data_IF_201097449768
#
_entry.id   IF_201097449768
#
_cell.length_a   1.000
_cell.length_b   1.000
_cell.length_c   1.000
_cell.angle_alpha   90.00
_cell.angle_beta   90.00
_cell.angle_gamma   90.00
#
_symmetry.space_group_name_H-M   'P 1'
#
loop_
_entity.id
_entity.type
_entity.pdbx_description
1 polymer ?
#
# COMPACT_ATOMS: atom_id res chain seq x y z
N UNK A 1 -24.53 54.67 44.66
CA UNK A 1 -23.78 55.42 44.69
C UNK A 1 -22.61 55.75 43.70
N UNK A 2 -22.89 56.70 43.19
CA UNK A 2 -21.79 57.54 42.91
C UNK A 2 -20.77 57.20 42.22
N UNK A 3 -20.45 57.27 40.64
CA UNK A 3 -20.47 58.48 39.62
C UNK A 3 -18.84 58.45 40.27
N UNK A 4 -18.18 59.31 38.72
CA UNK A 4 -18.22 60.28 37.86
C UNK A 4 -17.24 60.17 36.72
N UNK A 5 -17.37 60.36 35.10
CA UNK A 5 -16.55 61.42 34.32
C UNK A 5 -14.93 60.69 33.85
N UNK A 6 -14.87 60.54 32.87
CA UNK A 6 -14.66 61.51 31.74
C UNK A 6 -13.65 62.34 31.43
N UNK A 7 -12.83 62.44 30.27
CA UNK A 7 -12.25 63.52 29.33
C UNK A 7 -11.13 62.76 28.62
N UNK A 8 -11.25 62.74 27.54
CA UNK A 8 -10.95 63.73 26.23
C UNK A 8 -9.58 64.41 26.31
N UNK A 9 -8.67 64.12 25.07
CA UNK A 9 -7.78 64.82 24.85
C UNK A 9 -7.25 64.41 23.35
N UNK A 10 -7.80 65.15 22.42
CA UNK A 10 -7.52 65.24 20.81
C UNK A 10 -6.72 65.93 20.46
N UNK A 11 -5.62 66.03 19.44
CA UNK A 11 -4.71 66.78 18.80
C UNK A 11 -4.03 66.33 17.24
N UNK A 12 -4.47 65.89 16.38
CA UNK A 12 -4.44 67.16 15.94
C UNK A 12 -2.72 66.70 14.76
N UNK A 13 -2.59 67.06 13.48
CA UNK A 13 -1.62 67.39 12.35
C UNK A 13 0.06 66.77 12.36
N UNK A 14 -0.01 66.53 10.62
CA UNK A 14 -0.64 67.15 9.58
C UNK A 14 0.30 66.67 8.56
N UNK A 15 -0.52 66.55 7.72
CA UNK A 15 -0.05 66.71 5.97
C UNK A 15 1.59 66.43 5.26
N UNK A 16 1.85 65.89 4.63
CA UNK A 16 2.73 66.46 3.56
C UNK A 16 2.61 65.56 2.29
N UNK A 17 2.07 66.00 1.41
CA UNK A 17 2.06 64.93 0.13
C UNK A 17 3.17 65.45 -0.73
N UNK A 18 3.19 64.72 -1.92
CA UNK A 18 4.35 64.29 -2.62
C UNK A 18 3.80 63.83 -3.87
N UNK A 19 3.77 64.33 -4.70
CA UNK A 19 2.84 64.18 -6.03
C UNK A 19 4.61 63.76 -7.07
N UNK A 20 4.30 63.03 -8.06
CA UNK A 20 5.04 63.20 -9.77
C UNK A 20 5.85 61.77 -9.39
N UNK A 21 5.82 60.80 -10.63
CA UNK A 21 5.37 60.97 -12.17
C UNK A 21 5.26 59.65 -12.53
N UNK A 22 4.54 60.06 -14.14
CA UNK A 22 4.44 58.79 -14.58
C UNK A 22 5.65 57.70 -15.53
N UNK A 23 5.34 56.94 -15.59
CA UNK A 23 6.12 55.88 -16.83
C UNK A 23 6.32 54.33 -16.91
N UNK A 24 4.78 54.13 -18.26
CA UNK A 24 4.96 52.98 -19.30
C UNK A 24 4.60 51.68 -18.43
N UNK A 25 3.22 51.28 -18.09
CA UNK A 25 3.34 49.67 -19.10
C UNK A 25 4.38 48.67 -19.26
N UNK A 26 4.50 47.65 -18.52
CA UNK A 26 4.88 46.09 -18.98
C UNK A 26 4.33 45.64 -17.76
N UNK A 27 3.42 44.74 -18.44
CA UNK A 27 2.42 44.12 -17.54
C UNK A 27 3.49 42.51 -17.77
N UNK A 28 4.40 42.23 -16.87
CA UNK A 28 4.78 41.10 -16.36
C UNK A 28 3.60 40.59 -15.31
N UNK A 29 3.51 39.30 -16.18
CA UNK A 29 2.32 38.00 -15.79
C UNK A 29 3.63 37.49 -14.54
N UNK A 30 3.50 37.71 -13.47
CA UNK A 30 4.29 36.99 -12.43
C UNK A 30 3.40 36.16 -11.97
N UNK A 31 3.39 35.22 -12.47
CA UNK A 31 2.81 33.71 -11.99
C UNK A 31 4.01 33.93 -10.78
N UNK A 32 3.18 33.98 -9.21
CA UNK A 32 3.48 33.45 -8.29
C UNK A 32 3.41 31.96 -7.99
N UNK A 33 4.50 31.50 -8.17
CA UNK A 33 4.57 30.10 -7.60
C UNK A 33 5.19 30.37 -6.29
N UNK A 34 4.23 29.63 -5.52
CA UNK A 34 4.22 29.60 -3.87
C UNK A 34 5.03 28.59 -3.34
N UNK A 35 6.34 29.32 -3.45
CA UNK A 35 7.20 28.84 -2.72
C UNK A 35 7.34 28.83 -1.39
N UNK A 36 6.50 27.22 -1.17
CA UNK A 36 6.00 27.14 0.32
C UNK A 36 7.55 26.85 0.91
N UNK A 37 7.81 27.42 1.98
CA UNK A 37 9.28 27.08 2.73
C UNK A 37 9.33 25.82 3.21
N UNK A 38 10.33 25.36 2.86
CA UNK A 38 10.44 23.43 3.74
C UNK A 38 10.46 23.57 4.46
N UNK A 39 10.12 22.67 5.43
CA UNK A 39 10.00 22.41 6.83
C UNK A 39 10.63 21.11 7.01
N UNK A 40 11.54 20.43 7.86
CA UNK A 40 11.68 19.30 8.18
C UNK A 40 11.04 18.59 9.06
N UNK A 41 10.51 17.29 9.46
CA UNK A 41 9.43 16.65 10.07
C UNK A 41 10.05 15.26 10.78
N UNK A 42 10.46 15.04 11.73
CA UNK A 42 10.61 13.82 12.28
C UNK A 42 9.25 12.25 12.17
N UNK A 43 9.26 11.52 11.69
CA UNK A 43 8.50 10.39 11.27
C UNK A 43 9.41 8.96 11.83
N UNK A 44 9.13 7.93 12.65
CA UNK A 44 9.56 6.76 13.22
C UNK A 44 9.33 5.53 11.33
N UNK A 45 10.60 5.06 11.22
CA UNK A 45 10.47 3.98 10.44
C UNK A 45 11.14 2.60 11.01
N UNK A 46 11.43 1.31 10.26
CA UNK A 46 11.84 0.60 10.96
C UNK A 46 13.37 0.34 10.87
N UNK A 47 13.84 1.82 10.89
CA UNK A 47 15.38 2.00 11.15
C UNK A 47 15.45 2.94 12.38
N UNK A 48 14.80 3.57 12.92
CA UNK A 48 14.06 4.40 13.80
C UNK A 48 13.75 5.87 13.31
N UNK A 49 14.37 7.29 13.94
CA UNK A 49 13.65 8.78 13.46
C UNK A 49 14.47 8.94 12.29
N UNK A 50 13.61 9.32 11.29
CA UNK A 50 14.22 9.88 10.34
C UNK A 50 13.81 11.43 10.32
N UNK A 51 14.45 12.56 9.90
CA UNK A 51 14.13 13.79 9.76
C UNK A 51 13.86 13.79 8.14
N UNK A 52 12.61 14.00 7.68
CA UNK A 52 12.16 14.32 6.22
C UNK A 52 11.83 15.55 6.38
N UNK A 53 12.83 16.37 4.73
CA UNK A 53 12.00 17.61 4.28
C UNK A 53 11.01 17.38 3.81
N UNK A 54 9.97 18.25 4.13
CA UNK A 54 8.52 18.40 3.46
C UNK A 54 8.07 19.71 3.25
N UNK A 55 7.14 19.71 1.91
CA UNK A 55 6.82 18.93 1.26
C UNK A 55 8.16 18.05 0.78
N UNK A 56 8.59 16.97 0.24
CA UNK A 56 9.47 16.77 -0.70
C UNK A 56 9.35 17.25 -1.90
N UNK A 57 10.84 17.10 -2.61
CA UNK A 57 11.01 17.95 -4.04
C UNK A 57 10.66 17.09 -4.72
N UNK A 58 11.58 15.81 -4.57
CA UNK A 58 11.54 14.50 -6.12
C UNK A 58 11.57 13.38 -4.87
N UNK A 59 10.58 12.62 -5.06
CA UNK A 59 9.63 11.59 -4.87
C UNK A 59 10.09 10.22 -5.59
N UNK A 60 10.86 8.95 -4.63
CA UNK A 60 11.30 8.03 -5.47
C UNK A 60 10.71 6.64 -4.72
N UNK A 61 9.90 6.14 -5.00
CA UNK A 61 8.80 4.86 -4.88
C UNK A 61 10.11 3.55 -5.01
N UNK A 62 9.92 2.26 -4.49
CA UNK A 62 10.07 0.94 -4.75
C UNK A 62 9.19 0.23 -3.84
N UNK A 63 8.32 0.34 -2.90
CA UNK A 63 7.52 -0.36 -2.29
C UNK A 63 6.48 -0.44 -2.63
N UNK A 64 6.27 -1.42 -3.11
CA UNK A 64 4.68 -1.64 -4.30
C UNK A 64 3.26 -1.81 -3.00
N UNK A 65 3.37 -1.90 -1.80
CA UNK A 65 2.37 -1.77 -0.94
C UNK A 65 1.74 0.02 -0.52
N UNK A 66 3.16 1.15 -1.31
CA UNK A 66 2.72 2.06 -1.44
C UNK A 66 2.42 2.69 -2.50
N UNK A 67 2.23 2.26 -3.73
CA UNK A 67 2.03 2.80 -5.05
C UNK A 67 0.56 3.33 -5.46
N UNK A 68 -0.41 2.61 -5.00
CA UNK A 68 -1.98 2.97 -5.06
C UNK A 68 -2.08 3.78 -4.13
N UNK A 69 -1.58 4.19 -2.66
CA UNK A 69 -1.69 4.96 -2.23
C UNK A 69 -1.19 6.46 -2.63
N UNK A 70 -0.09 5.95 -2.97
CA UNK A 70 0.76 7.61 -3.37
C UNK A 70 -0.46 8.20 -4.48
N UNK A 71 -0.39 7.59 -5.29
CA UNK A 71 -1.05 7.79 -6.94
C UNK A 71 -2.43 8.06 -6.40
N UNK A 72 -3.35 7.93 -5.66
CA UNK A 72 -4.50 7.85 -4.71
C UNK A 72 -4.47 9.78 -4.21
N UNK A 73 -3.14 9.98 -3.58
CA UNK A 73 -3.16 11.20 -3.02
C UNK A 73 -2.25 12.26 -3.83
N UNK A 74 -2.20 11.80 -5.15
CA UNK A 74 -1.78 12.80 -6.26
C UNK A 74 -0.13 12.68 -5.94
N UNK A 75 0.42 12.35 -5.41
CA UNK A 75 2.07 12.31 -4.81
C UNK A 75 2.94 12.12 -6.31
N UNK A 76 3.26 13.77 -6.86
CA UNK A 76 4.47 13.15 -8.10
C UNK A 76 5.58 12.69 -7.56
N UNK A 77 5.94 11.48 -8.61
CA UNK A 77 7.49 10.46 -8.55
C UNK A 77 8.13 11.16 -9.80
N UNK A 78 9.43 11.32 -9.31
CA UNK A 78 10.29 10.84 -9.95
C UNK A 78 11.11 10.30 -10.91
N UNK A 79 11.05 9.26 -10.00
CA UNK A 79 11.24 7.78 -10.32
C UNK A 79 11.09 6.61 -9.43
N UNK A 80 10.73 5.58 -10.08
CA UNK A 80 9.78 4.46 -9.08
C UNK A 80 10.25 3.03 -10.08
N UNK A 81 9.65 1.85 -9.60
CA UNK A 81 9.54 0.30 -9.62
C UNK A 81 8.33 0.48 -10.99
N UNK A 82 8.11 0.69 -12.45
CA UNK A 82 7.41 0.97 -12.66
C UNK A 82 6.97 -0.34 -13.18
N UNK A 83 7.80 -1.26 -14.15
CA UNK A 83 7.81 -2.40 -14.55
C UNK A 83 7.25 -3.14 -13.64
N UNK A 84 6.92 -3.08 -12.39
CA UNK A 84 6.79 -3.46 -11.34
C UNK A 84 5.00 -3.23 -10.81
N UNK A 85 4.48 -2.38 -11.65
CA UNK A 85 3.07 -1.43 -11.19
C UNK A 85 2.07 -2.54 -11.61
N UNK A 86 1.07 -2.81 -11.17
CA UNK A 86 0.00 -3.40 -12.15
C UNK A 86 -0.49 -2.19 -13.13
N UNK A 87 -0.97 -2.23 -13.92
CA UNK A 87 -2.46 -1.76 -15.07
C UNK A 87 -3.33 -0.38 -14.05
N UNK A 88 -3.75 -1.38 -12.91
CA UNK A 88 -4.77 -0.48 -12.40
C UNK A 88 -3.95 0.60 -11.60
N UNK A 89 -2.64 1.10 -11.75
CA UNK A 89 -2.45 1.99 -10.79
C UNK A 89 -1.80 3.14 -12.10
N UNK A 90 -2.19 4.28 -11.91
CA UNK A 90 -1.78 5.13 -13.04
C UNK A 90 -0.60 5.45 -13.33
N UNK A 91 0.15 5.31 -12.14
CA UNK A 91 2.01 5.55 -12.57
C UNK A 91 2.38 4.88 -13.47
N UNK A 92 1.75 3.65 -13.85
CA UNK A 92 2.28 2.61 -14.80
C UNK A 92 2.31 3.31 -15.90
N UNK A 93 1.41 3.52 -16.01
CA UNK A 93 1.01 4.91 -17.71
C UNK A 93 1.37 5.81 -17.64
N UNK A 94 2.67 6.56 -16.80
CA UNK A 94 3.25 7.69 -16.88
C UNK A 94 4.61 8.03 -17.08
N UNK A 95 4.84 8.44 -18.45
CA UNK A 95 6.15 8.35 -18.97
C UNK A 95 6.84 9.64 -18.47
N UNK A 96 6.62 10.36 -17.88
CA UNK A 96 7.15 11.03 -17.08
C UNK A 96 7.91 10.51 -15.26
N UNK A 97 7.52 9.57 -15.05
CA UNK A 97 8.32 8.49 -14.19
C UNK A 97 9.63 7.73 -14.61
N UNK A 98 10.41 7.99 -14.06
CA UNK A 98 11.63 7.09 -14.40
C UNK A 98 11.34 5.59 -13.76
N UNK A 99 11.54 4.75 -14.74
CA UNK A 99 11.17 3.49 -14.57
C UNK A 99 12.85 2.94 -13.92
N UNK A 100 13.13 2.63 -12.94
CA UNK A 100 14.06 2.04 -12.25
C UNK A 100 14.18 0.28 -12.23
N UNK A 101 13.31 -0.20 -12.84
CA UNK A 101 13.14 -1.67 -13.32
C UNK A 101 12.62 -2.40 -12.48
N UNK A 102 13.03 -4.09 -12.38
CA UNK A 102 12.96 -4.38 -11.66
C UNK A 102 14.01 -4.81 -10.16
N UNK A 103 13.41 -5.40 -9.06
CA UNK A 103 14.53 -5.61 -7.74
C UNK A 103 15.39 -6.53 -8.07
N UNK A 104 15.66 -7.24 -9.53
CA UNK A 104 17.04 -8.40 -9.55
C UNK A 104 18.26 -7.22 -10.43
N UNK A 105 17.83 -6.43 -11.30
CA UNK A 105 18.32 -5.58 -11.82
C UNK A 105 18.45 -3.94 -12.10
N UNK A 106 17.77 -3.21 -11.19
CA UNK A 106 17.17 -1.99 -10.77
C UNK A 106 18.47 -1.17 -11.36
N UNK A 107 17.77 -0.15 -12.28
CA UNK A 107 18.93 0.98 -12.31
C UNK A 107 19.08 2.08 -11.55
N UNK A 108 20.09 1.87 -10.82
CA UNK A 108 20.65 2.79 -9.69
C UNK A 108 21.32 3.87 -10.69
N UNK A 109 21.49 4.30 -11.30
CA UNK A 109 21.93 5.48 -12.19
C UNK A 109 20.74 6.28 -12.62
N UNK A 110 19.51 6.27 -12.61
CA UNK A 110 18.18 6.26 -12.61
C UNK A 110 17.93 6.90 -11.20
N UNK A 111 18.05 6.49 -10.42
CA UNK A 111 18.12 7.00 -8.86
C UNK A 111 18.66 8.33 -8.91
N UNK A 112 20.10 8.08 -9.01
CA UNK A 112 21.06 9.04 -9.29
C UNK A 112 20.43 10.48 -10.06
N UNK A 113 19.96 10.18 -10.94
CA UNK A 113 19.44 11.02 -12.35
C UNK A 113 18.04 11.92 -11.34
N UNK A 114 17.53 11.48 -10.79
CA UNK A 114 15.96 11.29 -9.99
C UNK A 114 16.74 12.24 -8.85
N UNK A 115 17.56 12.54 -8.53
CA UNK A 115 18.09 13.56 -7.80
C UNK A 115 16.78 13.49 -6.62
N UNK A 116 16.93 12.50 -5.90
CA UNK A 116 15.84 12.44 -4.56
C UNK A 116 15.86 12.90 -3.70
N UNK A 117 15.36 13.96 -3.02
CA UNK A 117 15.26 14.10 -1.82
C UNK A 117 14.66 13.35 -0.36
N UNK A 118 13.50 11.92 -0.99
CA UNK A 118 12.86 11.30 -0.34
C UNK A 118 13.03 9.64 -1.22
N UNK A 119 12.96 8.46 -0.91
CA UNK A 119 13.01 7.34 -0.83
C UNK A 119 11.97 6.92 -0.19
N UNK A 120 10.96 6.23 -0.65
CA UNK A 120 10.04 5.21 0.30
C UNK A 120 10.33 4.00 -0.40
N UNK A 121 11.10 3.24 0.38
CA UNK A 121 12.17 1.85 -0.14
C UNK A 121 10.96 0.56 0.69
N UNK A 122 11.12 -0.02 0.15
CA UNK A 122 10.12 -1.44 0.69
C UNK A 122 10.48 -2.69 0.03
N UNK A 123 9.92 -3.96 0.21
CA UNK A 123 10.14 -5.01 0.08
C UNK A 123 11.37 -5.90 -0.45
N UNK A 124 11.26 -6.02 -1.95
CA UNK A 124 12.86 -6.50 -2.23
C UNK A 124 14.01 -5.86 -2.53
N UNK A 125 13.46 -4.13 -2.50
CA UNK A 125 14.04 -3.38 -2.40
C UNK A 125 14.91 -2.77 -1.76
N UNK A 126 14.01 -2.97 -0.36
CA UNK A 126 15.26 -3.22 0.73
C UNK A 126 16.75 -3.52 0.78
N UNK A 127 17.40 -4.63 -0.47
CA UNK A 127 18.43 -4.62 -0.10
C UNK A 127 19.23 -3.92 -0.97
N UNK A 128 18.60 -2.71 -1.51
CA UNK A 128 19.60 -2.20 -2.02
C UNK A 128 19.48 -0.29 -1.35
N UNK A 129 19.15 -0.74 -0.16
CA UNK A 129 18.79 0.26 0.84
C UNK A 129 20.39 1.31 1.20
N UNK A 130 21.54 0.32 1.36
CA UNK A 130 22.95 0.47 1.50
C UNK A 130 24.12 1.29 0.30
N UNK A 131 23.27 0.78 -0.84
CA UNK A 131 23.33 1.57 -2.27
C UNK A 131 22.70 2.48 -2.70
N UNK A 132 21.57 2.77 -2.80
CA UNK A 132 20.77 4.11 -2.75
C UNK A 132 21.45 5.20 -1.06
N UNK A 133 22.12 4.92 0.18
CA UNK A 133 22.38 5.98 0.96
C UNK A 133 23.88 6.33 0.34
N UNK A 134 24.73 5.04 -0.83
CA UNK A 134 26.06 5.32 -0.77
C UNK A 134 25.78 6.33 -2.43
N UNK A 135 24.85 6.22 -3.34
CA UNK A 135 24.51 7.13 -4.58
C UNK A 135 23.93 8.90 -3.98
N UNK A 136 23.06 8.46 -3.29
CA UNK A 136 22.02 9.32 -2.82
C UNK A 136 22.24 9.85 -1.56
N UNK A 137 23.56 10.48 -1.29
CA UNK A 137 23.87 10.57 0.96
C UNK A 137 22.50 11.49 1.31
N UNK A 138 22.12 12.65 0.47
CA UNK A 138 21.06 13.98 0.92
C UNK A 138 19.91 13.50 0.91
N UNK A 139 19.51 12.25 0.56
CA UNK A 139 18.17 11.79 0.81
C UNK A 139 17.79 11.04 1.37
N UNK A 140 16.54 11.19 2.60
CA UNK A 140 15.76 10.42 3.10
C UNK A 140 15.18 9.36 2.85
N UNK A 141 15.76 8.11 3.31
CA UNK A 141 15.18 6.28 2.89
C UNK A 141 14.23 6.18 4.08
N UNK A 142 13.49 6.37 3.69
CA UNK A 142 11.95 5.49 4.66
C UNK A 142 11.60 3.81 4.40
N UNK A 143 11.95 3.12 5.24
CA UNK A 143 12.02 1.86 5.11
C UNK A 143 10.36 1.37 6.25
N UNK A 144 9.17 1.01 5.60
CA UNK A 144 7.93 1.17 6.20
C UNK A 144 7.43 -0.53 6.28
N UNK A 145 8.16 -1.65 6.00
CA UNK A 145 7.56 -3.18 5.40
C UNK A 145 6.79 -3.39 7.12
N UNK A 146 6.02 -4.23 6.61
CA UNK A 146 5.57 -4.55 7.83
C UNK A 146 6.17 -5.76 8.53
N UNK A 147 6.14 -5.01 10.10
CA UNK A 147 7.01 -5.67 11.25
C UNK A 147 6.53 -6.63 11.50
N UNK A 148 7.25 -8.30 11.45
CA UNK A 148 6.54 -9.69 11.38
C UNK A 148 6.42 -10.02 12.99
N UNK A 149 6.53 -9.05 14.00
CA UNK A 149 6.63 -8.92 15.75
C UNK A 149 4.87 -8.07 15.95
N UNK A 150 4.79 -7.65 15.46
CA UNK A 150 3.73 -6.32 15.48
C UNK A 150 2.04 -7.16 14.31
N UNK A 151 1.02 -6.30 15.10
CA UNK A 151 -0.17 -6.68 14.21
C UNK A 151 0.20 -6.66 13.11
N UNK A 152 -0.68 -7.05 11.69
CA UNK A 152 -0.41 -6.94 10.65
C UNK A 152 -1.11 -5.98 10.12
N UNK A 153 -2.65 -5.40 10.79
CA UNK A 153 -3.06 -4.49 10.31
C UNK A 153 -2.93 -3.06 11.01
N UNK A 154 -1.92 -3.15 11.98
CA UNK A 154 -1.11 -1.75 13.23
C UNK A 154 -0.10 -1.46 12.18
N UNK A 155 0.35 -2.61 11.27
CA UNK A 155 1.52 -2.42 10.41
C UNK A 155 1.34 -1.64 9.17
N UNK A 156 -0.07 -2.12 8.45
CA UNK A 156 -0.06 -1.19 7.43
C UNK A 156 -0.85 0.30 7.44
N UNK A 157 -1.68 0.37 8.42
CA UNK A 157 -2.03 1.88 9.07
C UNK A 157 -0.39 2.30 9.27
N UNK A 158 0.06 1.93 10.08
CA UNK A 158 1.50 2.97 10.50
C UNK A 158 2.36 3.24 9.66
N UNK A 159 2.00 2.26 8.35
CA UNK A 159 2.62 2.74 6.80
C UNK A 159 2.00 3.83 6.23
N UNK A 160 0.57 3.51 6.64
CA UNK A 160 -0.52 4.69 6.04
C UNK A 160 -0.24 5.63 6.76
N UNK A 161 0.42 5.91 7.70
CA UNK A 161 0.09 7.15 8.81
C UNK A 161 1.54 8.10 8.62
N UNK A 162 2.04 7.27 8.77
CA UNK A 162 3.88 7.92 7.75
C UNK A 162 3.95 8.47 6.60
N UNK A 163 3.55 7.97 5.76
CA UNK A 163 3.57 8.74 4.65
C UNK A 163 2.40 9.73 5.11
N UNK A 164 1.37 9.77 5.17
CA UNK A 164 0.19 10.52 5.85
C UNK A 164 1.07 12.13 6.21
N UNK A 165 1.67 11.73 7.13
CA UNK A 165 2.74 12.95 7.95
C UNK A 165 3.71 13.30 7.29
N UNK A 166 3.90 12.81 6.19
CA UNK A 166 5.26 13.50 5.32
C UNK A 166 4.89 14.17 3.94
N UNK A 167 3.13 13.74 3.69
CA UNK A 167 2.77 14.35 2.39
C UNK A 167 1.35 14.79 2.79
N UNK A 168 1.11 15.37 4.05
CA UNK A 168 0.16 16.21 4.60
C UNK A 168 -1.48 15.61 4.34
N UNK A 169 -1.51 14.16 4.64
CA UNK A 169 -2.66 13.69 3.97
C UNK A 169 -3.67 12.77 5.23
N UNK A 170 -3.17 13.63 6.26
CA UNK A 170 -4.12 13.21 7.80
C UNK A 170 -5.54 12.53 7.56
N UNK A 171 -6.15 13.53 6.75
CA UNK A 171 -7.67 13.15 6.22
C UNK A 171 -7.88 11.63 5.73
N UNK A 172 -7.22 11.19 4.82
CA UNK A 172 -7.36 10.28 3.60
C UNK A 172 -6.91 9.31 4.61
N UNK A 173 -5.47 9.66 5.25
CA UNK A 173 -5.21 8.48 6.31
C UNK A 173 -6.05 8.07 7.45
N UNK A 174 -6.74 8.91 7.82
CA UNK A 174 -8.26 8.70 8.90
C UNK A 174 -9.12 7.48 8.17
N UNK A 175 -9.62 8.22 7.12
CA UNK A 175 -10.43 7.28 6.18
C UNK A 175 -9.95 6.15 6.03
N UNK A 176 -8.60 5.90 4.81
CA UNK A 176 -8.10 3.86 4.82
C UNK A 176 -8.05 3.79 6.12
N UNK A 177 -7.63 3.70 6.88
CA UNK A 177 -7.61 3.35 8.85
C UNK A 177 -9.17 2.97 9.04
N UNK A 178 -9.93 3.60 9.02
CA UNK A 178 -11.23 3.86 9.11
C UNK A 178 -11.86 2.73 8.34
N UNK A 179 -11.92 2.68 7.61
CA UNK A 179 -12.37 1.50 6.04
C UNK A 179 -12.06 -0.09 6.25
N UNK A 180 -10.48 0.24 6.65
CA UNK A 180 -9.96 -1.43 6.58
C UNK A 180 -10.53 -1.81 7.95
N UNK A 181 -10.75 -0.89 9.23
CA UNK A 181 -11.05 -1.48 10.59
C UNK A 181 -12.65 -1.98 10.36
N UNK A 182 -13.28 -1.04 9.97
CA UNK A 182 -14.44 -1.16 9.11
C UNK A 182 -14.75 -2.82 8.35
N UNK A 183 -14.06 -2.96 7.60
CA UNK A 183 -14.44 -3.90 6.47
C UNK A 183 -13.62 -5.31 7.73
N UNK A 184 -12.56 -5.39 8.22
CA UNK A 184 -12.07 -6.39 9.21
C UNK A 184 -13.12 -6.81 10.06
N UNK A 185 -13.88 -5.92 10.70
CA UNK A 185 -14.66 -6.14 11.83
C UNK A 185 -16.28 -6.69 11.04
N UNK A 186 -16.33 -6.03 9.91
CA UNK A 186 -17.49 -7.12 9.26
C UNK A 186 -17.22 -8.73 9.21
N UNK A 187 -15.83 -9.04 8.44
CA UNK A 187 -15.50 -10.71 8.20
C UNK A 187 -15.73 -11.14 9.51
N UNK A 188 -15.22 -10.42 10.97
CA UNK A 188 -15.30 -11.15 12.13
C UNK A 188 -16.52 -11.39 12.66
N UNK A 189 -17.54 -10.24 12.09
CA UNK A 189 -18.86 -10.30 12.65
C UNK A 189 -19.79 -11.92 11.60
N UNK A 190 -19.15 -11.66 10.59
CA UNK A 190 -19.92 -12.33 9.44
C UNK A 190 -19.49 -14.13 9.50
N UNK A 191 -18.04 -14.12 10.18
CA UNK A 191 -17.45 -15.54 10.08
C UNK A 191 -18.08 -16.58 11.11
N UNK A 192 -18.13 -17.97 11.44
CA UNK A 192 -18.86 -18.88 11.77
C UNK A 192 -17.96 -19.57 12.47
N UNK A 193 -17.53 -19.38 14.01
CA UNK A 193 -16.71 -19.96 14.85
C UNK A 193 -17.27 -21.39 14.90
N UNK A 194 -16.18 -21.88 13.99
CA UNK A 194 -16.21 -23.43 13.25
C UNK A 194 -15.55 -23.88 12.26
N UNK A 195 -16.24 -22.92 11.43
CA UNK A 195 -15.61 -22.99 9.79
C UNK A 195 -13.82 -22.83 9.46
N UNK A 196 -13.80 -23.75 9.07
CA UNK A 196 -12.22 -23.89 8.57
C UNK A 196 -11.92 -23.50 7.03
N UNK A 197 -11.03 -22.55 7.88
CA UNK A 197 -10.30 -21.85 6.49
C UNK A 197 -9.10 -21.98 6.11
N UNK A 198 -9.25 -22.16 4.37
CA UNK A 198 -7.54 -22.37 3.82
C UNK A 198 -7.12 -21.62 3.42
N UNK A 199 -5.84 -20.80 3.01
CA UNK A 199 -5.20 -19.60 1.98
C UNK A 199 -4.61 -20.54 0.85
N UNK A 200 -5.00 -20.44 -0.03
CA UNK A 200 -4.31 -20.80 -1.55
C UNK A 200 -3.36 -19.61 -2.45
N UNK A 201 -2.34 -19.89 -2.89
CA UNK A 201 -1.53 -19.01 -4.31
C UNK A 201 -1.73 -20.22 -5.37
N UNK A 202 -2.02 -19.60 -6.20
CA UNK A 202 -1.69 -20.30 -7.91
C UNK A 202 -0.48 -19.49 -8.24
N UNK A 203 0.12 -20.40 -8.94
CA UNK A 203 1.24 -19.63 -9.73
C UNK A 203 1.50 -20.71 -10.66
N UNK A 204 2.07 -20.69 -12.16
CA UNK A 204 2.41 -21.57 -12.88
C UNK A 204 1.72 -22.69 -13.54
N UNK A 205 0.20 -22.30 -13.23
CA UNK A 205 -0.59 -23.50 -13.40
C UNK A 205 -0.80 -24.55 -12.10
N UNK A 206 0.32 -24.05 -11.32
CA UNK A 206 0.03 -24.90 -9.97
C UNK A 206 -0.50 -24.21 -8.60
N UNK A 207 -0.73 -25.24 -8.13
CA UNK A 207 -1.84 -24.73 -6.48
C UNK A 207 -0.83 -24.85 -5.26
N UNK A 208 -0.30 -23.57 -4.51
CA UNK A 208 0.24 -23.77 -3.70
C UNK A 208 -0.62 -23.57 -2.17
N UNK A 209 0.01 -24.23 -1.12
CA UNK A 209 -0.70 -23.61 0.43
C UNK A 209 -0.58 -22.38 1.29
N UNK A 210 -0.90 -21.57 1.62
CA UNK A 210 -0.66 -21.05 2.45
C UNK A 210 -0.72 -21.05 3.76
N UNK A 211 0.54 -21.20 4.61
CA UNK A 211 0.80 -21.34 5.74
C UNK A 211 0.12 -20.29 6.78
N UNK A 212 -0.90 -20.47 7.64
CA UNK A 212 -1.47 -19.29 8.53
C UNK A 212 -0.58 -18.95 9.49
N UNK A 213 -0.66 -17.24 9.60
CA UNK A 213 0.15 -16.54 10.58
C UNK A 213 1.27 -15.89 9.74
N UNK A 214 2.27 -17.20 8.96
CA UNK A 214 3.47 -16.53 8.05
C UNK A 214 3.70 -16.96 6.62
N UNK A 215 2.25 -17.45 6.21
CA UNK A 215 2.42 -17.54 4.54
C UNK A 215 2.17 -16.29 4.27
N UNK A 216 2.67 -15.80 2.87
CA UNK A 216 2.63 -14.45 2.25
C UNK A 216 1.13 -14.15 2.08
N UNK A 217 1.01 -12.84 2.63
CA UNK A 217 -0.28 -12.00 2.19
C UNK A 217 -1.32 -12.96 2.57
N UNK A 218 -2.11 -13.80 2.26
CA UNK A 218 -2.90 -14.38 3.16
C UNK A 218 -2.77 -14.77 4.72
N UNK A 219 -2.10 -15.16 5.18
CA UNK A 219 -1.10 -15.84 6.50
C UNK A 219 -1.55 -15.24 7.40
N UNK A 220 -1.16 -13.88 7.15
CA UNK A 220 -1.40 -12.72 8.72
C UNK A 220 -2.94 -12.48 8.62
N UNK A 221 -3.70 -12.80 8.05
CA UNK A 221 -5.07 -13.05 8.42
C UNK A 221 -5.78 -13.83 8.92
N UNK A 222 -5.08 -14.94 9.23
CA UNK A 222 -5.70 -15.88 10.15
C UNK A 222 -5.88 -15.15 11.47
N UNK A 223 -4.08 -14.43 11.96
CA UNK A 223 -4.21 -13.96 13.15
C UNK A 223 -5.28 -13.06 13.26
N UNK A 224 -5.09 -12.05 12.53
CA UNK A 224 -6.30 -11.10 12.36
C UNK A 224 -7.73 -10.80 12.87
N UNK A 225 -8.28 -12.13 12.16
CA UNK A 225 -9.33 -12.30 12.19
C UNK A 225 -10.06 -13.67 13.09
N UNK A 226 -8.76 -14.94 13.74
CA UNK A 226 -8.73 -15.40 14.73
C UNK A 226 -9.62 -16.77 13.57
N UNK A 227 -8.83 -17.21 12.26
CA UNK A 227 -9.66 -18.17 11.57
C UNK A 227 -8.90 -19.59 12.09
N UNK A 228 -10.04 -20.29 12.70
CA UNK A 228 -9.95 -21.85 12.58
C UNK A 228 -9.30 -22.38 10.70
N UNK A 229 -7.89 -22.70 11.00
CA UNK A 229 -7.11 -23.24 9.56
C UNK A 229 -7.90 -24.78 9.42
N UNK A 230 -8.21 -25.01 8.13
CA UNK A 230 -8.25 -26.38 7.87
C UNK A 230 -6.82 -27.41 8.26
N UNK A 231 -5.91 -26.87 7.55
CA UNK A 231 -4.63 -27.34 7.64
C UNK A 231 -3.61 -26.51 8.29
N UNK A 232 -2.79 -27.53 9.27
CA UNK A 232 -1.34 -27.13 9.60
C UNK A 232 -0.31 -27.50 9.34
N UNK A 233 0.80 -27.32 9.24
CA UNK A 233 1.73 -27.81 8.82
C UNK A 233 3.21 -27.43 10.14
N UNK A 234 4.05 -27.89 9.86
CA UNK A 234 5.15 -28.45 10.71
C UNK A 234 5.98 -26.83 10.50
N UNK A 235 6.58 -26.91 9.19
CA UNK A 235 7.22 -26.56 8.36
C UNK A 235 7.06 -25.02 7.39
N UNK A 236 5.86 -24.49 7.67
CA UNK A 236 5.11 -23.37 6.54
C UNK A 236 5.91 -22.31 6.36
N UNK A 237 5.62 -21.54 4.90
CA UNK A 237 6.83 -20.67 4.54
C UNK A 237 6.02 -19.46 4.45
N UNK A 238 6.65 -18.23 4.08
CA UNK A 238 6.61 -17.21 3.26
C UNK A 238 6.96 -17.02 1.87
N UNK A 239 6.84 -18.06 1.05
CA UNK A 239 7.10 -18.75 -0.31
C UNK A 239 5.92 -17.79 -1.11
N UNK A 240 6.51 -17.03 -2.18
CA UNK A 240 5.46 -16.44 -2.79
C UNK A 240 4.57 -17.08 -4.17
N UNK A 241 5.10 -18.43 -4.17
CA UNK A 241 3.93 -19.28 -4.93
C UNK A 241 3.40 -20.36 -4.00
N UNK A 242 3.23 -20.22 -2.42
CA UNK A 242 2.78 -21.11 -1.51
C UNK A 242 3.99 -22.30 -1.17
N UNK A 243 3.55 -22.90 -0.24
CA UNK A 243 3.87 -24.23 -0.18
C UNK A 243 3.44 -25.57 -0.58
N UNK A 244 4.56 -26.03 -1.08
CA UNK A 244 4.34 -27.19 -1.99
C UNK A 244 3.81 -28.46 -1.37
N UNK A 245 2.57 -28.45 -1.15
CA UNK A 245 1.59 -29.59 -0.53
C UNK A 245 0.81 -30.27 -1.57
N UNK A 246 0.68 -31.59 -1.69
CA UNK A 246 0.05 -32.06 -2.83
C UNK A 246 -1.51 -31.59 -2.21
N UNK A 247 -1.98 -31.39 -3.91
CA UNK A 247 -3.36 -31.39 -3.73
C UNK A 247 -4.57 -32.03 -3.47
N UNK A 248 -4.17 -33.30 -3.07
CA UNK A 248 -4.97 -34.70 -2.16
C UNK A 248 -5.06 -34.38 -0.64
N UNK A 249 -3.59 -33.51 -0.24
CA UNK A 249 -3.98 -33.09 1.34
C UNK A 249 -4.49 -31.99 1.63
N UNK A 250 -4.92 -30.88 0.64
CA UNK A 250 -5.58 -29.94 0.61
C UNK A 250 -6.89 -30.69 0.41
N UNK A 251 -7.20 -31.24 -0.51
CA UNK A 251 -8.75 -31.88 -0.65
C UNK A 251 -9.17 -32.43 0.82
N UNK A 252 -8.11 -33.95 1.32
CA UNK A 252 -8.76 -33.97 2.58
C UNK A 252 -8.68 -33.36 3.78
N UNK A 253 -8.19 -32.50 3.66
CA UNK A 253 -8.64 -31.26 5.28
C UNK A 253 -10.13 -30.11 5.25
N UNK A 254 -10.70 -30.58 3.97
CA UNK A 254 -12.10 -30.70 3.33
C UNK A 254 -12.43 -29.10 4.60
N UNK A 255 -12.01 -28.35 3.59
CA UNK A 255 -12.18 -26.39 4.45
C UNK A 255 -13.60 -25.82 4.00
N UNK A 256 -14.08 -25.64 4.88
CA UNK A 256 -15.40 -25.10 4.82
C UNK A 256 -15.57 -23.83 3.73
N UNK A 257 -14.08 -22.71 3.91
CA UNK A 257 -13.86 -21.39 3.12
C UNK A 257 -12.48 -21.68 2.62
N UNK A 258 -12.40 -21.19 1.23
CA UNK A 258 -10.63 -21.05 0.85
C UNK A 258 -11.08 -19.72 0.61
N UNK A 259 -9.39 -19.01 0.82
CA UNK A 259 -9.04 -17.65 0.24
C UNK A 259 -8.20 -18.16 -1.00
N UNK A 260 -8.29 -17.50 -1.66
CA UNK A 260 -7.10 -17.81 -3.01
C UNK A 260 -6.75 -16.40 -3.78
N UNK A 261 -5.58 -16.29 -3.92
CA UNK A 261 -4.82 -14.92 -4.02
C UNK A 261 -4.35 -15.84 -5.66
N UNK A 262 -4.55 -14.93 -7.02
CA UNK A 262 -3.98 -15.38 -8.13
C UNK A 262 -2.59 -14.92 -8.40
N UNK A 263 -2.00 -14.94 -8.10
CA UNK A 263 -0.04 -14.21 -8.56
C UNK A 263 0.08 -14.10 -9.63
N UNK A 264 -0.13 -14.97 -10.84
CA UNK A 264 0.07 -14.31 -11.87
C UNK A 264 -1.08 -13.52 -12.49
N UNK A 265 -1.90 -13.55 -12.17
CA UNK A 265 -2.84 -12.01 -12.28
C UNK A 265 -2.26 -11.08 -12.68
N UNK A 266 -1.91 -10.84 -10.85
CA UNK A 266 -1.15 -9.39 -10.66
C UNK A 266 0.27 -9.27 -11.32
N UNK A 267 1.16 -10.20 -12.30
CA UNK A 267 2.26 -9.58 -13.00
C UNK A 267 1.55 -9.53 -14.32
N UNK A 268 2.58 -8.51 -15.02
CA UNK A 268 2.25 -8.43 -16.54
C UNK A 268 2.85 -9.66 -17.42
N UNK A 269 3.94 -10.12 -16.57
CA UNK A 269 4.55 -11.35 -17.65
C UNK A 269 3.84 -13.11 -17.54
N UNK A 270 3.13 -13.09 -16.22
CA UNK A 270 2.06 -14.06 -15.80
C UNK A 270 0.97 -13.72 -17.02
N UNK A 271 0.54 -12.94 -16.95
CA UNK A 271 -1.13 -12.58 -17.27
C UNK A 271 -1.05 -12.63 -19.03
N UNK A 272 0.19 -12.37 -19.52
CA UNK A 272 0.07 -12.20 -21.31
C UNK A 272 1.49 -13.31 -21.40
N UNK A 273 1.10 -14.33 -20.37
CA UNK A 273 1.56 -16.11 -20.83
C UNK A 273 0.35 -16.84 -21.35
N UNK A 274 0.33 -17.25 -22.67
CA UNK A 274 -0.61 -17.78 -23.24
C UNK A 274 -0.81 -19.32 -22.55
N UNK A 275 -0.14 -19.83 -21.52
CA UNK A 275 -0.44 -21.02 -20.72
C UNK A 275 -1.15 -20.26 -19.60
N UNK A 276 -1.34 -19.00 -19.19
CA UNK A 276 -1.53 -18.63 -17.97
C UNK A 276 -3.05 -19.38 -18.01
N UNK A 277 -3.45 -19.69 -16.78
CA UNK A 277 -4.61 -20.21 -16.46
C UNK A 277 -5.10 -19.30 -15.20
N UNK A 278 -6.73 -18.70 -15.06
CA UNK A 278 -6.77 -18.17 -13.79
C UNK A 278 -7.15 -19.17 -12.39
N UNK A 279 -6.90 -18.53 -11.69
CA UNK A 279 -7.03 -19.11 -10.31
C UNK A 279 -8.25 -20.34 -10.14
N UNK A 280 -9.65 -19.24 -10.59
CA UNK A 280 -10.70 -20.34 -10.40
C UNK A 280 -10.87 -21.20 -11.56
N UNK A 281 -10.38 -21.01 -12.65
CA UNK A 281 -9.96 -21.91 -13.94
C UNK A 281 -9.63 -23.34 -13.37
N UNK A 282 -8.62 -23.16 -12.72
CA UNK A 282 -7.30 -24.22 -11.78
C UNK A 282 -8.03 -24.85 -11.07
N UNK A 283 -9.02 -24.17 -10.21
CA UNK A 283 -9.29 -24.96 -9.07
C UNK A 283 -10.82 -25.67 -9.70
N UNK A 284 -11.35 -25.27 -10.60
CA UNK A 284 -12.69 -25.82 -10.86
C UNK A 284 -12.13 -27.64 -11.81
N UNK A 285 -10.78 -27.02 -12.26
CA UNK A 285 -10.65 -28.26 -13.37
C UNK A 285 -9.82 -29.05 -12.49
N UNK A 286 -9.32 -28.59 -11.00
CA UNK A 286 -9.08 -29.98 -9.88
C UNK A 286 -9.96 -30.74 -9.70
N UNK A 287 -9.68 -32.10 -10.26
CA UNK A 287 -10.34 -33.44 -9.98
C UNK A 287 -10.69 -34.04 -8.16
N UNK A 288 -9.31 -33.58 -7.74
CA UNK A 288 -9.24 -33.66 -6.12
C UNK A 288 -10.38 -32.70 -5.47
N UNK A 289 -10.09 -31.69 -5.90
CA UNK A 289 -10.63 -30.36 -5.37
C UNK A 289 -12.11 -30.47 -5.19
N UNK A 290 -12.79 -31.36 -6.16
CA UNK A 290 -14.50 -31.44 -6.29
C UNK A 290 -15.46 -32.05 -5.80
N UNK A 291 -14.65 -32.98 -4.32
CA UNK A 291 -15.18 -32.94 -2.96
C UNK A 291 -14.24 -32.23 -2.15
N UNK A 292 -14.48 -31.51 -1.85
CA UNK A 292 -14.09 -30.23 -0.95
C UNK A 292 -15.15 -29.33 -0.86
N UNK A 293 -15.55 -29.16 0.47
CA UNK A 293 -16.71 -27.98 1.13
C UNK A 293 -16.87 -27.03 0.06
N UNK A 294 -15.83 -26.43 0.51
CA UNK A 294 -15.77 -25.36 0.60
C UNK A 294 -16.22 -24.68 -1.66
N UNK A 295 -15.62 -25.58 -2.43
CA UNK A 295 -15.46 -25.84 -3.61
C UNK A 295 -17.12 -26.15 -4.34
N UNK A 296 -17.94 -27.34 -2.94
CA UNK A 296 -19.07 -27.42 -3.65
C UNK A 296 -19.87 -26.50 -3.59
N UNK A 297 -20.22 -25.63 -2.28
CA UNK A 297 -20.78 -25.05 -1.19
C UNK A 297 -20.28 -23.58 -2.33
N UNK A 298 -19.58 -23.48 -3.16
CA UNK A 298 -18.54 -21.60 -3.77
C UNK A 298 -18.16 -21.15 -2.76
N UNK A 299 -18.17 -21.54 -1.61
CA UNK A 299 -17.40 -21.04 -0.81
C UNK A 299 -15.84 -20.30 -0.92
N UNK A 300 -15.43 -19.91 -2.10
CA UNK A 300 -13.69 -19.74 -2.21
C UNK A 300 -13.93 -17.77 -2.84
N UNK A 301 -13.24 -16.91 -1.86
CA UNK A 301 -13.06 -15.82 -1.98
C UNK A 301 -11.56 -15.73 -2.76
N UNK A 302 -11.60 -14.63 -3.81
CA UNK A 302 -10.72 -14.44 -4.72
C UNK A 302 -9.80 -13.48 -4.41
N UNK A 303 -8.95 -12.92 -4.10
CA UNK A 303 -8.51 -11.64 -3.54
C UNK A 303 -8.25 -10.95 -5.09
N UNK A 304 -8.29 -9.36 -5.02
CA UNK A 304 -8.17 -8.77 -6.25
C UNK A 304 -7.03 -9.28 -7.23
N UNK A 305 -6.96 -8.72 -8.57
CA UNK A 305 -6.72 -10.13 -9.27
C UNK A 305 -4.88 -9.18 -9.29
N UNK A 306 -4.88 -8.01 -8.78
CA UNK A 306 -3.20 -7.23 -9.27
C UNK A 306 -2.78 -7.49 -7.56
N UNK A 307 -3.38 -7.95 -6.90
CA UNK A 307 -3.06 -8.43 -5.38
C UNK A 307 -1.24 -8.60 -5.01
N UNK A 308 -0.51 -9.36 -5.99
CA UNK A 308 0.45 -9.78 -5.27
C UNK A 308 1.45 -8.49 -6.34
N UNK A 309 1.41 -7.36 -7.08
CA UNK A 309 1.89 -6.47 -6.90
C UNK A 309 1.30 -4.86 -6.37
N UNK A 310 0.42 -5.11 -5.47
CA UNK A 310 -0.40 -4.45 -4.78
C UNK A 310 -0.95 -4.65 -3.52
N UNK A 311 -0.01 -4.90 -2.91
CA UNK A 311 -0.10 -5.30 -1.56
C UNK A 311 -0.47 -4.29 -0.57
N UNK A 312 -1.30 -3.02 -0.84
CA UNK A 312 -1.55 -1.91 0.05
C UNK A 312 -2.78 -2.12 1.01
N UNK A 313 -2.84 -1.16 1.71
CA UNK A 313 -4.44 -0.89 2.81
C UNK A 313 -5.45 -1.43 2.09
N UNK A 314 -5.24 -0.38 0.93
CA UNK A 314 -6.77 -0.57 -0.39
C UNK A 314 -6.97 -1.52 -0.69
N UNK A 315 -5.96 -2.47 -1.25
CA UNK A 315 -6.35 -4.23 -1.76
C UNK A 315 -6.79 -4.81 -0.24
N UNK A 316 -6.03 -4.85 0.37
CA UNK A 316 -6.70 -5.42 1.76
C UNK A 316 -7.90 -5.24 2.02
N UNK A 317 -8.29 -3.85 2.26
CA UNK A 317 -9.71 -3.32 2.33
C UNK A 317 -10.61 -3.85 1.62
N UNK A 318 -10.57 -3.96 0.11
CA UNK A 318 -11.24 -4.31 -0.94
C UNK A 318 -11.54 -5.42 -0.37
N UNK A 319 -10.60 -6.75 -0.17
CA UNK A 319 -10.65 -8.04 0.07
C UNK A 319 -11.46 -8.43 0.96
N UNK A 320 -11.20 -7.82 2.24
CA UNK A 320 -11.91 -8.10 3.47
C UNK A 320 -13.25 -7.34 3.72
N UNK A 321 -13.78 -6.60 2.40
CA UNK A 321 -14.82 -6.28 2.06
C UNK A 321 -15.58 -7.41 1.01
N UNK A 322 -15.01 -7.88 0.08
CA UNK A 322 -15.67 -9.10 -0.52
C UNK A 322 -15.54 -10.05 0.24
N UNK A 323 -14.83 -10.80 0.85
CA UNK A 323 -14.99 -11.90 2.11
C UNK A 323 -16.02 -11.98 2.85
N UNK A 324 -16.38 -10.35 3.39
CA UNK A 324 -17.25 -10.40 4.25
C UNK A 324 -18.86 -10.44 3.30
N UNK A 325 -19.03 -9.60 2.43
CA UNK A 325 -20.17 -10.03 1.59
C UNK A 325 -20.55 -11.27 1.15
N UNK A 326 -19.49 -11.85 0.73
CA UNK A 326 -19.43 -13.63 0.89
C UNK A 326 -19.96 -14.66 1.88
N UNK A 327 -19.52 -14.11 3.05
CA UNK A 327 -19.80 -14.83 4.37
C UNK A 327 -21.42 -14.36 4.64
N UNK A 328 -21.42 -12.95 4.58
CA UNK A 328 -22.53 -12.62 5.06
C UNK A 328 -23.78 -13.03 4.13
N UNK A 329 -24.00 -13.62 2.54
CA UNK A 329 -24.51 -14.21 1.91
C UNK A 329 -24.73 -15.55 2.28
N UNK A 330 -23.56 -16.13 2.53
CA UNK A 330 -24.05 -17.53 2.83
C UNK A 330 -24.53 -18.06 4.50
N UNK A 331 -24.52 -17.02 5.28
CA UNK A 331 -25.14 -17.35 6.74
C UNK A 331 -26.88 -17.61 7.17
#
# INVERSE_FOLDING_TARGET
>A
MISTRLRIGAALSALALGLTACGSDSTEDTSAAASGESTTIEVEDNNGTQTVTVPPRSVVATDNRTFETLSDWGVELSAAAVSLMPDTIPYSQDEEIIDLGSHREPDLESVVAADPDLIVNGQRFTQYTDDFAELVPEATILTLDPRDDEPFDAELKRQTSVLGEVFGKESEVEQLNSELDAAIERVKAAYQPGDTVMGLITSGGDIGYVTPSTGRTIGPMFDLVDFAPALEVDEGSDNHQGDDISVEAIADSDPDIVLVMDRDAGTSTGSDDPAYRPANELIADSEALQSVTAVQDENIVYMPADTYTNEGIQTYTEFFNTLADELEANS
#
